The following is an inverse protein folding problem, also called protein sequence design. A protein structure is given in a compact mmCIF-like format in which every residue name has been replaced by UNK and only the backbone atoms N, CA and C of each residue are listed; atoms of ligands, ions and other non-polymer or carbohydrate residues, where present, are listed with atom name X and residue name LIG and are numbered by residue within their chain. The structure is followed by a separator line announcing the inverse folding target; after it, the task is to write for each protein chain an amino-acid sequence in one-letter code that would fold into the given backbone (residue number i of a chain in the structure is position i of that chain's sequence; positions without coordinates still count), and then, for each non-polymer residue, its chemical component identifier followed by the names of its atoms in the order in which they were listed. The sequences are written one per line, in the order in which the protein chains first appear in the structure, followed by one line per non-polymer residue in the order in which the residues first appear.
data_IF_210484044312
#
_entry.id   IF_210484044312
#
_cell.length_a   1.000
_cell.length_b   1.000
_cell.length_c   1.000
_cell.angle_alpha   90.00
_cell.angle_beta   90.00
_cell.angle_gamma   90.00
#
_symmetry.space_group_name_H-M   'P 1'
#
loop_
_entity.id
_entity.type
_entity.pdbx_description
1 polymer ?
#
# COMPACT_ATOMS: atom_id res chain seq x y z
N UNK A 1 26.18 -8.31 35.71
CA UNK A 1 25.00 -8.01 34.64
C UNK A 1 25.07 -6.76 33.82
N UNK A 2 26.52 -5.75 33.96
CA UNK A 2 26.42 -4.64 33.09
C UNK A 2 26.59 -4.72 31.25
N UNK A 3 27.08 -5.91 30.44
CA UNK A 3 27.50 -6.12 29.53
C UNK A 3 25.76 -6.02 28.16
N UNK A 4 24.88 -6.35 29.41
CA UNK A 4 23.87 -6.63 28.33
C UNK A 4 23.23 -5.71 27.57
N UNK A 5 22.98 -4.68 28.26
CA UNK A 5 22.67 -2.87 27.67
C UNK A 5 23.11 -2.41 26.61
N UNK A 6 24.53 -2.75 26.56
CA UNK A 6 24.88 -2.24 25.04
C UNK A 6 25.29 -3.31 23.80
N UNK A 7 24.64 -4.30 24.57
CA UNK A 7 24.32 -5.50 23.41
C UNK A 7 22.72 -5.13 23.00
N UNK A 8 21.93 -4.69 23.78
CA UNK A 8 20.58 -4.59 23.30
C UNK A 8 20.41 -3.30 22.51
N UNK A 9 21.56 -2.16 22.43
CA UNK A 9 21.00 -0.97 21.81
C UNK A 9 21.67 -1.21 20.73
N UNK A 10 22.78 -2.48 19.97
CA UNK A 10 23.32 -2.75 18.49
C UNK A 10 22.26 -3.42 18.70
N UNK A 11 21.67 -4.13 18.60
CA UNK A 11 20.27 -4.76 18.57
C UNK A 11 19.55 -3.94 17.91
N UNK A 12 19.74 -3.47 18.45
CA UNK A 12 18.12 -2.27 18.30
C UNK A 12 18.54 -1.14 17.06
N UNK A 13 19.63 -0.98 16.99
CA UNK A 13 20.15 -0.25 16.18
C UNK A 13 20.42 -0.82 14.80
N UNK A 14 20.79 -2.24 14.83
CA UNK A 14 20.83 -2.97 13.74
C UNK A 14 19.33 -3.17 13.26
N UNK A 15 18.29 -3.70 14.16
CA UNK A 15 16.67 -3.42 13.57
C UNK A 15 16.07 -2.44 12.95
N UNK A 16 16.41 -1.05 13.56
CA UNK A 16 16.16 0.40 12.86
C UNK A 16 16.89 0.43 11.31
N UNK A 17 18.21 -0.10 11.39
CA UNK A 17 18.58 -0.26 9.98
C UNK A 17 17.96 -0.52 9.24
N UNK A 18 17.84 -2.17 9.69
CA UNK A 18 17.11 -2.81 9.04
C UNK A 18 15.55 -2.45 8.47
N UNK A 19 14.86 -1.98 9.20
CA UNK A 19 13.52 -1.44 8.77
C UNK A 19 13.52 -0.32 7.98
N UNK A 20 14.24 0.86 8.02
CA UNK A 20 14.62 1.82 7.14
C UNK A 20 15.31 1.51 5.57
N UNK A 21 16.19 0.47 5.63
CA UNK A 21 16.70 -0.62 4.82
C UNK A 21 15.39 -1.24 3.95
N UNK A 22 14.78 -2.09 4.34
CA UNK A 22 13.40 -2.78 4.79
C UNK A 22 12.47 -1.40 3.30
N UNK A 23 11.91 -0.33 4.41
CA UNK A 23 11.43 0.70 3.59
C UNK A 23 11.81 1.44 2.51
N UNK A 24 13.33 1.76 2.54
CA UNK A 24 13.34 1.77 0.88
C UNK A 24 13.63 1.19 0.35
N UNK A 25 14.03 -0.20 0.28
CA UNK A 25 13.67 -1.16 -0.61
C UNK A 25 12.52 -1.79 -1.06
N UNK A 26 11.83 -1.43 -0.22
CA UNK A 26 10.18 -1.44 -0.96
C UNK A 26 9.58 -0.16 -1.21
N UNK A 27 9.53 0.74 -0.63
CA UNK A 27 9.41 2.17 -1.57
C UNK A 27 10.00 2.12 -2.38
N UNK A 28 11.26 1.87 -2.42
CA UNK A 28 11.49 2.46 -3.64
C UNK A 28 10.96 1.70 -5.26
N UNK A 29 10.24 0.50 -5.06
CA UNK A 29 9.64 -0.27 -5.70
C UNK A 29 8.77 -0.27 -5.85
N UNK A 30 8.08 0.20 -4.63
CA UNK A 30 6.25 1.08 -5.10
C UNK A 30 6.29 2.12 -5.79
N UNK A 31 7.18 3.34 -5.88
CA UNK A 31 7.82 4.12 -6.56
C UNK A 31 8.01 4.08 -7.88
N UNK A 32 8.57 3.01 -8.36
CA UNK A 32 8.43 2.28 -9.79
C UNK A 32 7.21 1.44 -10.01
N UNK A 33 6.35 1.15 -9.12
CA UNK A 33 5.33 0.58 -9.49
C UNK A 33 4.03 1.35 -9.29
N UNK A 34 4.17 2.90 -8.81
CA UNK A 34 2.85 3.96 -8.85
C UNK A 34 3.22 4.64 -10.16
N UNK A 35 4.51 4.70 -10.62
CA UNK A 35 4.83 5.48 -11.68
C UNK A 35 4.66 4.45 -12.91
N UNK A 36 5.04 3.63 -12.87
CA UNK A 36 3.77 2.50 -13.75
C UNK A 36 2.36 2.33 -13.83
N UNK A 37 1.94 2.52 -12.99
CA UNK A 37 0.49 2.37 -12.86
C UNK A 37 0.00 3.87 -12.96
N UNK A 38 0.86 4.88 -12.97
CA UNK A 38 0.50 6.33 -13.68
C UNK A 38 0.34 6.31 -15.38
N UNK A 39 1.44 5.18 -16.08
CA UNK A 39 1.35 5.45 -17.24
C UNK A 39 0.32 4.59 -17.63
N UNK A 40 0.17 3.79 -17.57
CA UNK A 40 -0.68 2.54 -17.62
C UNK A 40 -2.19 3.29 -17.40
N UNK A 41 -3.40 3.67 -17.98
CA UNK A 41 -4.60 3.85 -17.61
C UNK A 41 -5.11 2.58 -17.27
N UNK A 42 -5.51 2.48 -16.27
CA UNK A 42 -6.09 1.31 -15.54
C UNK A 42 -7.47 0.90 -16.45
N UNK A 43 -7.24 0.63 -17.45
CA UNK A 43 -8.32 0.06 -18.12
C UNK A 43 -8.47 -1.18 -17.28
N UNK A 44 -9.87 -1.25 -17.03
CA UNK A 44 -10.26 -2.72 -15.74
C UNK A 44 -9.80 -3.89 -15.83
N UNK A 45 -10.02 -4.77 -15.14
CA UNK A 45 -9.18 -6.69 -14.97
C UNK A 45 -9.83 -7.13 -16.47
N UNK A 46 -8.65 -7.32 -17.12
CA UNK A 46 -9.13 -8.34 -18.15
C UNK A 46 -10.84 -9.40 -18.41
N UNK A 47 -11.18 -9.37 -18.99
CA UNK A 47 -12.30 -10.04 -19.08
C UNK A 47 -12.27 -11.47 -18.97
N UNK A 48 -12.99 -12.02 -17.76
CA UNK A 48 -12.99 -13.12 -17.27
C UNK A 48 -12.33 -12.78 -15.57
N UNK A 49 -11.78 -11.74 -15.19
CA UNK A 49 -11.05 -12.28 -14.21
C UNK A 49 -11.80 -12.30 -13.11
N UNK A 50 -11.85 -12.70 -11.74
CA UNK A 50 -13.09 -13.13 -10.94
C UNK A 50 -13.39 -11.62 -10.29
N UNK A 51 -12.13 -10.94 -9.91
CA UNK A 51 -12.34 -9.81 -9.32
C UNK A 51 -12.88 -9.17 -10.25
N UNK A 52 -13.24 -8.94 -11.21
CA UNK A 52 -14.37 -7.80 -12.05
C UNK A 52 -15.74 -7.73 -11.56
N UNK A 53 -15.75 -6.56 -11.03
CA UNK A 53 -17.50 -6.40 -11.35
C UNK A 53 -18.28 -6.76 -12.38
N UNK A 54 -19.42 -6.83 -11.85
CA UNK A 54 -20.11 -7.48 -12.69
C UNK A 54 -20.76 -6.30 -13.28
N UNK A 55 -21.01 -5.61 -14.43
CA UNK A 55 -21.47 -4.49 -15.20
C UNK A 55 -23.26 -4.64 -15.28
N UNK A 56 -23.36 -5.80 -15.05
CA UNK A 56 -24.60 -6.59 -15.12
C UNK A 56 -25.74 -7.05 -14.08
N UNK A 57 -25.13 -6.79 -12.60
CA UNK A 57 -25.19 -6.72 -11.51
C UNK A 57 -25.34 -5.04 -10.80
N UNK A 58 -26.26 -4.70 -10.14
CA UNK A 58 -26.40 -3.76 -9.56
C UNK A 58 -25.40 -3.82 -8.14
N UNK A 59 -24.63 -2.72 -7.59
CA UNK A 59 -24.01 -2.75 -6.07
C UNK A 59 -24.82 -2.53 -5.24
N UNK A 60 -24.75 -3.24 -3.98
CA UNK A 60 -25.45 -3.39 -3.20
C UNK A 60 -25.00 -1.86 -2.40
N UNK A 61 -26.09 -1.64 -1.40
CA UNK A 61 -25.91 -0.48 -1.01
C UNK A 61 -24.82 -0.60 -0.07
N UNK A 62 -23.68 -1.53 0.17
CA UNK A 62 -22.98 -1.67 1.19
C UNK A 62 -21.42 -1.06 0.05
N UNK A 63 -21.78 -1.84 -0.85
CA UNK A 63 -20.12 -1.60 -1.85
C UNK A 63 -21.06 -0.06 -2.80
N UNK A 64 -22.08 0.59 -2.87
CA UNK A 64 -22.17 1.96 -2.81
C UNK A 64 -21.68 3.08 -2.09
N UNK A 65 -21.90 2.46 -0.48
CA UNK A 65 -20.77 3.41 0.20
C UNK A 65 -19.66 3.26 0.35
N UNK A 66 -19.18 2.02 0.37
CA UNK A 66 -17.59 1.89 -0.14
C UNK A 66 -16.75 2.44 -1.49
N UNK A 67 -17.88 2.59 -2.50
CA UNK A 67 -17.42 3.54 -3.62
C UNK A 67 -17.26 4.68 -3.38
N UNK A 68 -18.39 5.29 -2.71
CA UNK A 68 -17.87 6.69 -2.19
C UNK A 68 -16.93 7.05 -1.45
N UNK A 69 -16.75 6.52 -0.26
CA UNK A 69 -15.39 6.57 0.45
C UNK A 69 -14.33 6.18 -0.38
N UNK A 70 -13.77 5.14 -1.26
CA UNK A 70 -12.77 5.52 -2.20
C UNK A 70 -12.53 6.08 -3.34
N UNK A 71 -13.92 6.93 -3.66
CA UNK A 71 -13.74 8.23 -4.16
C UNK A 71 -13.50 9.11 -4.17
N UNK A 72 -13.92 9.32 -2.90
CA UNK A 72 -13.54 10.32 -1.68
C UNK A 72 -12.09 10.44 -1.31
N UNK A 73 -11.93 9.33 -0.98
CA UNK A 73 -10.26 9.01 -0.83
C UNK A 73 -9.71 8.71 -2.10
N UNK A 74 -9.51 10.24 -2.43
CA UNK A 74 -8.91 10.33 -4.14
C UNK A 74 -7.15 9.88 -3.91
N UNK A 75 -6.31 9.67 -4.88
CA UNK A 75 -5.43 9.07 -4.94
C UNK A 75 -4.19 9.93 -4.06
N UNK A 76 -4.31 9.56 -2.78
CA UNK A 76 -3.46 10.34 -2.08
C UNK A 76 -3.68 10.54 -0.71
N UNK A 77 -4.66 9.55 0.20
CA UNK A 77 -4.73 9.45 1.92
C UNK A 77 -3.07 8.72 2.20
N UNK A 78 -2.36 10.01 2.04
CA UNK A 78 -1.11 10.10 2.90
C UNK A 78 -1.72 10.69 4.35
N UNK A 79 -1.25 9.80 5.61
CA UNK A 79 -1.40 10.22 6.67
C UNK A 79 -1.50 11.63 7.20
N UNK A 80 -1.71 11.92 8.22
CA UNK A 80 -1.57 13.81 8.85
C UNK A 80 -0.19 13.77 8.93
N UNK A 81 0.01 15.16 8.51
CA UNK A 81 1.17 16.13 8.94
C UNK A 81 1.22 16.46 10.49
#
# INVERSE_FOLDING_TARGET
MKLLRPCLRLVRSLWDALVVYGLLSVCGQTSAYEAAARRAPLRGLPPGHPERLRADVPLSALERRLARELSDAGPGHRGPA
#
